data_IF_000629880583
#
_entry.id   IF_000629880583
#
_cell.length_a   1.000
_cell.length_b   1.000
_cell.length_c   1.000
_cell.angle_alpha   90.00
_cell.angle_beta   90.00
_cell.angle_gamma   90.00
#
_symmetry.space_group_name_H-M   'P 1'
#
loop_
_entity.id
_entity.type
_entity.pdbx_description
1 polymer ?
#
# COMPACT_ATOMS: atom_id res chain seq x y z
N UNK A 1 15.62 18.40 5.10
CA UNK A 1 16.13 17.87 6.33
C UNK A 1 15.92 16.52 5.74
N UNK A 2 17.08 15.61 6.33
CA UNK A 2 17.26 14.18 6.17
C UNK A 2 16.84 13.54 7.53
N UNK A 3 16.18 12.46 7.10
CA UNK A 3 15.01 12.20 8.71
C UNK A 3 15.06 10.60 8.37
N UNK A 4 15.76 9.45 9.29
CA UNK A 4 15.17 7.85 8.98
C UNK A 4 15.44 7.53 7.43
N UNK A 5 17.02 8.48 7.24
CA UNK A 5 17.04 7.69 5.79
C UNK A 5 16.58 8.36 4.10
N UNK A 6 15.66 9.11 4.79
CA UNK A 6 14.74 9.64 3.82
C UNK A 6 14.64 11.53 3.57
N UNK A 7 14.93 11.73 2.89
CA UNK A 7 14.44 13.45 2.77
C UNK A 7 13.07 13.89 2.82
N UNK A 8 13.21 14.90 3.63
CA UNK A 8 12.08 15.31 4.18
C UNK A 8 12.37 16.95 3.12
N UNK A 9 11.32 17.79 2.61
CA UNK A 9 11.15 18.97 2.30
C UNK A 9 9.79 19.81 2.86
N UNK A 10 9.72 20.79 3.47
CA UNK A 10 8.82 21.71 3.45
C UNK A 10 7.40 21.69 2.46
N UNK A 11 6.26 21.02 3.62
CA UNK A 11 4.64 20.88 2.95
C UNK A 11 5.13 19.26 2.41
N UNK A 12 6.10 18.49 2.18
CA UNK A 12 5.18 16.86 1.93
C UNK A 12 4.78 16.55 3.39
N UNK A 13 3.93 15.64 2.84
CA UNK A 13 2.97 15.29 3.96
C UNK A 13 3.92 13.85 4.67
N UNK A 14 3.42 13.71 6.01
CA UNK A 14 3.97 12.58 6.54
C UNK A 14 3.09 12.03 7.07
N UNK A 15 3.00 10.69 6.81
CA UNK A 15 2.01 9.44 7.26
C UNK A 15 2.66 8.33 8.60
N UNK A 16 1.91 8.37 9.65
CA UNK A 16 2.42 7.30 10.47
C UNK A 16 1.79 6.46 11.04
N UNK A 17 1.91 5.18 11.03
CA UNK A 17 0.80 4.58 12.30
C UNK A 17 1.65 3.34 12.89
N UNK A 18 1.29 2.31 13.35
CA UNK A 18 2.22 1.22 14.38
C UNK A 18 3.55 0.66 13.66
N UNK A 19 3.42 0.87 12.30
CA UNK A 19 4.43 0.04 11.64
C UNK A 19 5.70 1.05 11.16
N UNK A 20 4.98 2.23 11.04
CA UNK A 20 6.01 3.02 10.83
C UNK A 20 5.57 4.17 10.27
N UNK A 21 6.66 5.24 9.84
CA UNK A 21 6.35 6.22 9.26
C UNK A 21 6.96 6.77 7.53
N UNK A 22 6.39 7.00 6.89
CA UNK A 22 6.41 7.22 5.55
C UNK A 22 6.13 9.10 4.79
N UNK A 23 7.17 9.12 4.39
CA UNK A 23 7.25 10.71 3.82
C UNK A 23 6.61 10.47 2.10
N UNK A 24 5.72 11.48 2.04
CA UNK A 24 4.59 11.59 0.47
C UNK A 24 5.44 12.77 -0.14
N UNK A 25 5.94 12.83 -0.99
CA UNK A 25 6.08 14.28 -1.74
C UNK A 25 4.89 15.09 -2.08
N UNK A 26 4.76 16.32 -1.91
CA UNK A 26 3.73 17.25 -1.49
C UNK A 26 3.31 17.10 -3.33
N UNK A 27 4.27 17.12 -4.40
CA UNK A 27 3.74 17.23 -5.68
C UNK A 27 3.21 16.23 -6.52
N UNK A 28 2.86 15.15 -5.47
CA UNK A 28 2.52 13.55 -5.62
C UNK A 28 1.51 13.37 -4.76
N UNK A 29 1.16 14.08 -3.71
CA UNK A 29 0.30 13.28 -2.49
C UNK A 29 -1.35 13.19 -3.02
N UNK A 30 -1.86 13.81 -4.51
CA UNK A 30 -2.98 13.72 -4.80
C UNK A 30 -3.09 12.53 -5.54
N UNK A 31 -2.10 12.17 -6.39
CA UNK A 31 -1.35 10.79 -6.89
C UNK A 31 -1.50 9.61 -6.11
N UNK A 32 -0.51 9.84 -5.06
CA UNK A 32 -0.17 8.71 -4.30
C UNK A 32 -1.79 8.25 -2.95
N UNK A 33 -2.25 9.57 -2.44
CA UNK A 33 -3.38 9.50 -1.87
C UNK A 33 -4.57 8.72 -2.88
N UNK A 34 -4.50 8.94 -3.80
CA UNK A 34 -5.84 8.06 -5.12
C UNK A 34 -5.32 6.73 -5.23
N UNK A 35 -4.32 6.17 -5.22
CA UNK A 35 -4.10 5.00 -5.81
C UNK A 35 -3.73 4.55 -4.31
N UNK A 36 -3.47 4.93 -3.10
CA UNK A 36 -3.25 4.32 -1.89
C UNK A 36 -4.96 3.91 -1.55
N UNK A 37 -5.97 4.75 -1.84
CA UNK A 37 -7.42 4.00 -1.95
C UNK A 37 -7.99 2.83 -2.09
N UNK A 38 -6.97 2.72 -4.05
CA UNK A 38 -7.64 1.53 -4.65
C UNK A 38 -6.49 0.54 -4.24
N UNK A 39 -5.42 0.30 -3.14
CA UNK A 39 -4.89 -0.61 -2.79
C UNK A 39 -6.01 -1.10 -1.72
N UNK A 40 -6.31 -0.48 -0.75
CA UNK A 40 -7.22 -0.61 0.38
C UNK A 40 -8.47 -0.95 0.13
N UNK A 41 -9.05 -1.32 -0.94
CA UNK A 41 -10.19 -1.59 -1.63
C UNK A 41 -9.95 -2.87 -2.10
N UNK A 42 -8.75 -3.18 -2.84
CA UNK A 42 -8.61 -4.66 -3.06
C UNK A 42 -8.21 -5.41 -2.54
N UNK A 43 -7.02 -4.79 -1.16
CA UNK A 43 -7.04 -5.33 -0.10
C UNK A 43 -8.43 -5.96 0.87
N UNK A 44 -8.81 -4.86 1.14
CA UNK A 44 -10.17 -5.26 1.30
C UNK A 44 -11.33 -6.60 1.05
N UNK A 45 -10.96 -6.89 -0.51
CA UNK A 45 -11.82 -7.66 -1.11
C UNK A 45 -10.94 -8.93 -0.93
N UNK A 46 -9.89 -8.67 -0.86
CA UNK A 46 -8.67 -9.96 -0.73
C UNK A 46 -9.00 -10.60 0.40
N UNK A 47 -9.11 -9.88 1.39
CA UNK A 47 -9.48 -10.15 3.11
C UNK A 47 -11.06 -10.27 3.02
N UNK A 48 -11.71 -10.25 2.68
CA UNK A 48 -13.03 -11.03 2.81
C UNK A 48 -13.46 -12.11 2.13
N UNK A 49 -12.61 -12.70 1.08
CA UNK A 49 -12.88 -13.98 -0.01
C UNK A 49 -11.77 -15.14 0.63
N UNK A 50 -10.76 -14.28 1.49
CA UNK A 50 -9.68 -15.55 2.48
C UNK A 50 -10.70 -15.68 3.53
N UNK A 51 -11.82 -14.69 4.26
CA UNK A 51 -12.30 -15.09 5.41
C UNK A 51 -13.72 -15.68 5.06
N UNK A 52 -14.04 -15.77 3.75
CA UNK A 52 -15.39 -16.65 3.66
C UNK A 52 -14.37 -18.17 2.96
N UNK A 53 -13.07 -18.49 3.43
CA UNK A 53 -12.81 -19.85 3.50
C UNK A 53 -11.66 -20.11 1.98
N UNK A 54 -11.45 -18.95 0.81
CA UNK A 54 -10.55 -19.37 -0.09
C UNK A 54 -9.13 -19.61 0.52
N UNK A 55 -8.28 -19.66 -0.22
CA UNK A 55 -6.81 -19.82 -0.05
C UNK A 55 -6.35 -18.90 -0.72
N UNK A 56 -5.24 -17.90 0.10
CA UNK A 56 -4.27 -16.30 -0.33
C UNK A 56 -4.23 -17.36 -1.80
N UNK A 57 -3.55 -18.29 -2.84
CA UNK A 57 -2.72 -18.98 -3.86
C UNK A 57 -4.27 -18.48 -4.84
N UNK A 58 -5.49 -18.84 -4.50
CA UNK A 58 -6.79 -19.14 -5.36
C UNK A 58 -6.82 -17.58 -5.44
N UNK A 59 -7.07 -16.40 -4.23
CA UNK A 59 -6.93 -15.44 -4.03
C UNK A 59 -6.50 -14.30 -5.05
N UNK A 60 -5.06 -14.50 -4.84
CA UNK A 60 -4.06 -13.53 -5.69
C UNK A 60 -3.96 -14.25 -7.12
N UNK A 61 -4.60 -15.36 -7.56
CA UNK A 61 -4.21 -16.54 -8.77
C UNK A 61 -2.50 -16.71 -8.78
N UNK A 62 -2.05 -16.76 -7.44
CA UNK A 62 -0.74 -16.94 -7.71
C UNK A 62 0.14 -18.31 -8.68
N UNK A 63 -0.79 -19.19 -8.87
CA UNK A 63 -0.73 -20.22 -9.82
C UNK A 63 -0.37 -20.16 -11.12
N UNK A 64 -0.94 -19.05 -11.34
CA UNK A 64 -0.72 -18.17 -13.01
C UNK A 64 1.00 -17.03 -13.24
N UNK A 65 1.33 -17.20 -12.01
CA UNK A 65 2.85 -16.41 -12.23
C UNK A 65 3.90 -17.60 -12.03
N UNK A 66 3.24 -18.55 -11.14
CA UNK A 66 4.73 -19.75 -10.75
C UNK A 66 4.82 -20.95 -12.40
N UNK A 67 4.03 -20.67 -13.13
CA UNK A 67 4.26 -21.47 -14.48
C UNK A 67 4.91 -20.96 -15.64
N UNK A 68 6.00 -20.26 -15.49
CA UNK A 68 7.12 -19.91 -15.98
C UNK A 68 8.38 -20.26 -15.90
#
# INVERSE_FOLDING_TARGET
>A
IKCGGQTVRPGDYIVGDDNGVVVVPKERGYEIARRAVEVEKNESRIRDEIMKGKTLSRVLSLEKWEKR
#
